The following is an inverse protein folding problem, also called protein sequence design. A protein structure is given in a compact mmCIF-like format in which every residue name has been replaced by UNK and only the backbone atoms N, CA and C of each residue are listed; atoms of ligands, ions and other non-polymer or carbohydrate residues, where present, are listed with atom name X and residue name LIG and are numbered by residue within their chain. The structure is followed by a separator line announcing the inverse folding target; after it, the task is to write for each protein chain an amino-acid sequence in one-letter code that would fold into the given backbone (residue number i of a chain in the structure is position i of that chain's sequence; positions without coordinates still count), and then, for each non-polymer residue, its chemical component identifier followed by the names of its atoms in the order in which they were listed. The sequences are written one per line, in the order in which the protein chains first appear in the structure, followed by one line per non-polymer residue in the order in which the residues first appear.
data_IF_659701124222
#
_entry.id   IF_659701124222
#
_cell.length_a   1.000
_cell.length_b   1.000
_cell.length_c   1.000
_cell.angle_alpha   90.00
_cell.angle_beta   90.00
_cell.angle_gamma   90.00
#
_symmetry.space_group_name_H-M   'P 1'
#
loop_
_entity.id
_entity.type
_entity.pdbx_description
1 polymer ?
#
# COMPACT_ATOMS: atom_id res chain seq x y z
N UNK A 1 -24.55 9.50 -3.31
CA UNK A 1 -23.32 8.55 -2.62
C UNK A 1 -21.99 9.25 -2.79
N UNK A 2 -21.10 9.69 -1.97
CA UNK A 2 -20.12 9.62 -2.25
C UNK A 2 -19.32 8.34 -2.58
N UNK A 3 -18.41 8.63 -3.38
CA UNK A 3 -17.99 7.48 -3.99
C UNK A 3 -16.59 7.31 -2.90
N UNK A 4 -16.35 5.90 -2.38
CA UNK A 4 -15.63 5.49 -1.49
C UNK A 4 -14.85 4.09 -1.83
N UNK A 5 -13.53 3.91 -1.87
CA UNK A 5 -12.59 3.30 -3.04
C UNK A 5 -11.55 2.85 -1.75
N UNK A 6 -11.40 1.45 -1.49
CA UNK A 6 -10.50 0.74 -0.83
C UNK A 6 -9.51 0.46 -1.29
N UNK A 7 -8.32 1.05 -1.52
CA UNK A 7 -7.30 0.71 -2.51
C UNK A 7 -5.88 -0.02 -1.60
N UNK A 8 -5.42 -1.46 -2.14
CA UNK A 8 -4.57 -1.41 -1.59
C UNK A 8 -3.18 -1.29 -2.40
N UNK A 9 -1.65 -0.50 -1.84
CA UNK A 9 -0.75 -0.47 -2.23
C UNK A 9 0.31 -1.79 -2.13
N UNK A 10 0.77 -2.36 -2.50
CA UNK A 10 1.44 -3.46 -2.85
C UNK A 10 2.84 -3.68 -3.60
N UNK A 11 3.69 -4.64 -3.25
CA UNK A 11 4.76 -4.38 -4.31
C UNK A 11 5.97 -4.68 -3.58
N UNK A 12 7.04 -5.36 -3.63
CA UNK A 12 8.63 -5.60 -3.07
C UNK A 12 9.09 -4.56 -1.90
N UNK A 13 9.63 -5.55 -1.11
CA UNK A 13 10.30 -4.34 -0.03
C UNK A 13 11.54 -2.93 -1.09
N UNK A 14 11.47 -2.24 -0.12
CA UNK A 14 12.09 -1.32 -0.46
C UNK A 14 11.81 -0.45 -1.83
N UNK A 15 10.74 -0.97 -2.48
CA UNK A 15 10.32 0.23 -3.70
C UNK A 15 9.37 1.02 -3.45
N UNK A 16 9.53 1.57 -2.01
CA UNK A 16 8.79 2.93 -2.08
C UNK A 16 7.54 3.20 -1.58
N UNK A 17 6.98 2.03 -1.30
CA UNK A 17 5.06 1.87 -1.18
C UNK A 17 4.62 3.23 -0.12
N UNK A 18 5.42 2.75 1.04
CA UNK A 18 4.97 3.31 2.17
C UNK A 18 5.31 5.28 2.13
N UNK A 19 6.82 5.44 1.51
CA UNK A 19 6.90 6.47 0.95
C UNK A 19 6.16 7.36 -0.02
N UNK A 20 5.17 6.62 -1.06
CA UNK A 20 4.58 7.51 -2.22
C UNK A 20 3.42 7.67 -1.45
N UNK A 21 2.87 6.57 -0.11
CA UNK A 21 1.26 7.03 0.29
C UNK A 21 1.52 8.48 1.15
N UNK A 22 3.34 8.32 2.10
CA UNK A 22 2.94 9.63 2.57
C UNK A 22 3.30 11.06 1.71
N UNK A 23 3.77 10.69 0.74
CA UNK A 23 3.81 11.97 -0.43
C UNK A 23 2.43 12.43 -0.91
N UNK A 24 1.58 11.09 -1.12
CA UNK A 24 0.37 11.59 -1.54
C UNK A 24 -0.90 12.19 -0.92
N UNK A 25 -0.51 11.43 0.71
CA UNK A 25 -1.76 11.78 1.83
C UNK A 25 -1.06 12.32 2.98
N UNK A 26 -0.32 12.35 3.11
CA UNK A 26 0.72 13.29 4.32
C UNK A 26 0.66 12.39 5.57
N UNK A 27 0.20 11.40 5.45
CA UNK A 27 -0.06 10.19 6.25
C UNK A 27 1.34 9.83 6.43
N UNK A 28 1.66 9.18 7.60
CA UNK A 28 3.09 8.34 8.00
C UNK A 28 2.27 7.00 8.44
N UNK A 29 2.40 6.20 7.59
CA UNK A 29 1.79 4.68 7.98
C UNK A 29 2.93 3.84 8.78
N UNK A 30 4.37 4.03 8.94
CA UNK A 30 5.48 3.16 9.95
C UNK A 30 5.12 3.90 11.14
N UNK A 31 4.16 3.76 11.84
CA UNK A 31 3.76 3.93 12.82
C UNK A 31 4.93 3.62 14.03
N UNK A 32 5.27 2.01 14.53
CA UNK A 32 6.47 1.33 14.44
C UNK A 32 7.68 1.45 14.61
N UNK A 33 8.59 2.18 15.93
CA UNK A 33 9.58 2.00 16.21
C UNK A 33 10.90 1.25 15.66
N UNK A 34 10.01 -0.34 15.40
CA UNK A 34 10.75 -0.95 14.43
C UNK A 34 10.31 -0.98 13.60
N UNK A 35 9.56 -0.43 12.33
CA UNK A 35 9.67 0.06 10.98
C UNK A 35 10.73 0.91 10.57
N UNK A 36 10.45 2.06 11.41
CA UNK A 36 11.44 3.64 11.25
C UNK A 36 13.04 2.89 11.49
N UNK A 37 13.40 1.89 12.48
CA UNK A 37 14.73 1.43 12.98
C UNK A 37 15.32 0.81 11.79
N UNK A 38 14.58 -0.33 11.03
CA UNK A 38 14.82 -1.49 10.24
C UNK A 38 14.30 -0.58 8.53
N UNK A 39 13.80 0.40 8.59
CA UNK A 39 13.13 0.60 7.18
C UNK A 39 12.04 -0.42 6.36
N UNK A 40 11.37 -1.10 6.89
CA UNK A 40 10.75 -2.30 6.30
C UNK A 40 9.26 -1.97 7.19
N UNK A 41 7.62 -1.75 6.89
CA UNK A 41 6.39 -1.82 7.42
C UNK A 41 6.76 -3.39 7.63
N UNK A 42 5.54 -3.49 8.98
CA UNK A 42 5.46 -4.57 9.85
C UNK A 42 4.17 -4.58 9.33
N UNK A 43 3.16 -3.60 10.11
CA UNK A 43 2.20 -3.79 10.31
C UNK A 43 1.22 -3.03 8.89
N UNK A 44 0.17 -3.29 8.53
CA UNK A 44 -0.93 -2.51 7.62
C UNK A 44 -0.86 -0.95 7.64
N UNK A 45 -0.56 -0.30 7.39
CA UNK A 45 -0.46 1.35 7.41
C UNK A 45 -2.21 1.72 6.55
N UNK A 46 -2.74 2.86 7.11
CA UNK A 46 -3.62 3.23 6.42
C UNK A 46 -4.13 4.50 6.32
N UNK A 47 -4.02 5.52 5.20
CA UNK A 47 -4.18 6.53 4.58
C UNK A 47 -5.38 7.16 3.72
N UNK A 48 -6.14 7.94 4.63
CA UNK A 48 -7.14 8.35 3.90
C UNK A 48 -6.49 9.49 2.64
N UNK A 49 -7.23 9.80 1.60
CA UNK A 49 -7.23 10.63 0.16
C UNK A 49 -8.13 11.05 -0.61
N UNK A 50 -8.28 12.35 -0.16
CA UNK A 50 -9.98 12.68 -1.44
C UNK A 50 -8.98 13.36 -2.57
N UNK A 51 -9.71 12.52 -3.79
CA UNK A 51 -9.35 12.96 -5.20
C UNK A 51 -10.41 13.92 -5.46
N UNK A 52 -9.99 14.58 -5.93
CA UNK A 52 -10.84 15.82 -7.03
C UNK A 52 -11.19 14.88 -8.38
N UNK A 53 -12.48 14.82 -8.96
CA UNK A 53 -12.67 14.42 -10.32
C UNK A 53 -13.37 15.68 -10.92
N UNK A 54 -14.14 15.20 -12.15
CA UNK A 54 -15.41 16.26 -12.72
C UNK A 54 -16.32 15.65 -12.21
N UNK A 55 -16.74 14.85 -11.57
CA UNK A 55 -18.07 14.09 -11.14
C UNK A 55 -17.99 14.78 -9.49
N UNK A 56 -17.12 15.33 -9.17
CA UNK A 56 -17.19 15.47 -7.74
C UNK A 56 -16.13 14.95 -7.25
N UNK A 57 -15.61 15.05 -5.69
CA UNK A 57 -15.01 14.65 -4.61
C UNK A 57 -15.14 12.99 -4.62
N UNK A 58 -13.58 12.20 -4.32
CA UNK A 58 -13.43 10.22 -4.42
C UNK A 58 -12.86 10.57 -3.01
N UNK A 59 -13.25 9.28 -2.44
CA UNK A 59 -12.61 9.28 -1.29
C UNK A 59 -12.20 8.28 -0.95
N UNK A 60 -10.98 7.58 -0.79
CA UNK A 60 -10.30 6.72 -1.18
C UNK A 60 -8.95 6.56 0.15
N UNK A 61 -9.91 5.68 0.65
CA UNK A 61 -8.53 4.57 1.27
C UNK A 61 -7.61 3.93 1.12
N UNK A 62 -6.39 4.35 1.32
CA UNK A 62 -5.32 3.58 1.11
C UNK A 62 -4.62 2.58 2.16
N UNK A 63 -5.00 1.26 1.76
CA UNK A 63 -4.38 -0.26 2.63
C UNK A 63 -2.76 0.27 2.28
N UNK A 64 -1.46 0.64 2.88
CA UNK A 64 -0.37 0.11 2.71
C UNK A 64 0.24 -1.20 3.33
N UNK A 65 0.48 -1.90 2.35
CA UNK A 65 0.88 -3.38 2.91
C UNK A 65 2.67 -3.90 2.79
N UNK A 66 2.55 -4.35 4.00
CA UNK A 66 4.55 -5.00 4.12
C UNK A 66 4.74 -5.66 3.20
N UNK A 67 6.05 -5.20 2.56
CA UNK A 67 6.73 -5.80 1.38
C UNK A 67 7.57 -7.04 1.22
N UNK A 68 7.62 -7.43 2.90
CA UNK A 68 8.61 -8.48 3.28
C UNK A 68 8.10 -9.67 3.55
N UNK A 69 8.72 -10.32 2.60
CA UNK A 69 8.25 -12.13 2.72
C UNK A 69 7.79 -12.62 4.10
N UNK A 70 8.55 -12.36 5.08
CA UNK A 70 8.15 -12.74 6.07
C UNK A 70 6.43 -12.05 7.22
N UNK A 71 6.31 -11.05 6.26
CA UNK A 71 5.22 -10.55 6.81
C UNK A 71 3.80 -10.54 5.45
N UNK A 72 3.55 -11.68 4.94
CA UNK A 72 2.93 -11.99 3.69
C UNK A 72 1.50 -11.98 4.79
N UNK A 73 1.56 -13.10 5.73
CA UNK A 73 0.34 -12.96 6.29
C UNK A 73 -0.07 -11.47 6.54
N UNK A 74 0.40 -10.92 7.47
CA UNK A 74 -0.27 -9.54 7.45
C UNK A 74 -1.06 -8.56 5.98
N UNK A 75 0.08 -8.57 5.17
CA UNK A 75 -0.51 -8.55 3.69
C UNK A 75 -1.88 -9.20 3.89
N UNK A 76 -1.98 -10.52 3.14
CA UNK A 76 -3.10 -11.29 3.46
C UNK A 76 -4.56 -10.60 3.99
N UNK A 77 -4.30 -10.34 5.04
CA UNK A 77 -5.14 -9.51 6.16
C UNK A 77 -6.38 -8.13 5.57
N UNK A 78 -4.95 -7.55 4.75
CA UNK A 78 -5.04 -6.46 4.55
C UNK A 78 -5.61 -6.46 2.56
N UNK A 79 -5.79 -7.23 1.82
CA UNK A 79 -5.85 -7.70 0.76
C UNK A 79 -7.59 -7.97 0.54
N UNK A 80 -8.35 -8.29 1.95
CA UNK A 80 -9.64 -8.68 1.92
C UNK A 80 -10.46 -7.04 1.78
N UNK A 81 -11.14 -7.41 0.52
CA UNK A 81 -12.35 -6.16 0.52
C UNK A 81 -11.69 -4.90 -0.35
N UNK A 82 -10.79 -5.25 -0.67
CA UNK A 82 -9.69 -4.14 -2.06
C UNK A 82 -10.95 -4.14 -3.10
N UNK A 83 -11.24 -2.36 -3.61
CA UNK A 83 -11.35 -2.22 -4.99
C UNK A 83 -10.72 -2.89 -6.07
N UNK A 84 -9.10 -2.20 -5.52
CA UNK A 84 -8.33 -2.24 -6.66
C UNK A 84 -6.64 -2.32 -5.83
N UNK A 85 -6.04 -2.56 -6.35
CA UNK A 85 -4.73 -3.20 -6.06
C UNK A 85 -3.65 -1.59 -6.91
N UNK A 86 -2.72 -1.14 -6.27
CA UNK A 86 -1.65 -0.36 -6.89
C UNK A 86 -0.39 -1.13 -6.51
N UNK A 87 0.34 -1.86 -7.46
CA UNK A 87 1.47 -2.61 -7.70
C UNK A 87 2.42 -1.57 -7.65
N UNK A 88 3.33 -0.86 -7.22
CA UNK A 88 5.10 -0.15 -6.85
C UNK A 88 5.99 -1.15 -7.25
N UNK A 89 6.44 -0.84 -8.65
CA UNK A 89 7.84 -1.19 -9.00
C UNK A 89 8.52 -0.42 -8.96
N UNK A 90 9.92 -0.30 -8.02
CA UNK A 90 11.16 0.55 -8.53
C UNK A 90 11.77 0.59 -9.77
N UNK A 91 11.97 1.55 -10.70
CA UNK A 91 12.38 1.73 -11.61
C UNK A 91 13.62 1.14 -12.29
N UNK A 92 14.77 0.83 -10.95
CA UNK A 92 15.70 0.39 -11.06
C UNK A 92 16.25 -1.06 -10.82
N UNK A 93 15.08 -1.63 -10.31
CA UNK A 93 15.05 -3.29 -10.19
C UNK A 93 13.96 -3.83 -10.80
N UNK A 94 12.89 -3.05 -11.30
CA UNK A 94 11.78 -3.53 -12.12
C UNK A 94 10.99 -4.64 -11.20
N UNK A 95 10.43 -5.74 -11.92
CA UNK A 95 9.32 -6.94 -11.22
C UNK A 95 10.06 -7.40 -10.71
N UNK A 96 9.97 -7.49 -9.33
CA UNK A 96 10.57 -8.70 -8.39
C UNK A 96 9.63 -9.44 -7.74
N UNK A 97 10.14 -10.92 -7.37
CA UNK A 97 9.00 -12.29 -7.22
C UNK A 97 8.40 -11.80 -5.98
N UNK A 98 8.13 -10.97 -4.92
CA UNK A 98 7.61 -10.50 -4.18
C UNK A 98 6.10 -9.97 -4.76
N UNK A 99 6.92 -8.80 -5.58
CA UNK A 99 5.49 -8.21 -6.15
C UNK A 99 4.90 -8.81 -7.04
N UNK A 100 4.96 -10.17 -7.54
CA UNK A 100 4.48 -10.92 -8.07
C UNK A 100 3.61 -12.04 -7.11
N UNK A 101 4.03 -11.87 -6.28
CA UNK A 101 3.44 -12.87 -4.77
C UNK A 101 2.55 -12.01 -4.35
N UNK A 102 2.84 -10.85 -4.05
CA UNK A 102 1.73 -9.96 -3.74
C UNK A 102 0.42 -9.75 -5.06
N UNK A 103 0.69 -9.56 -6.01
CA UNK A 103 -0.57 -9.49 -6.92
C UNK A 103 -1.12 -10.34 -6.61
N UNK A 104 -0.43 -11.84 -6.86
CA UNK A 104 -1.68 -13.18 -7.04
C UNK A 104 -2.15 -13.20 -5.34
N UNK A 105 -1.47 -12.91 -4.39
CA UNK A 105 -2.64 -12.67 -3.00
C UNK A 105 -3.77 -11.59 -2.86
N UNK A 106 -3.68 -11.03 -3.89
CA UNK A 106 -4.79 -9.57 -4.42
C UNK A 106 -5.78 -9.61 -5.42
N UNK A 107 -5.64 -11.27 -5.89
CA UNK A 107 -6.23 -11.49 -6.85
C UNK A 107 -7.36 -12.30 -6.42
#
# INVERSE_FOLDING_TARGET
MQQALTIGVAGHVDHGKTSMVGALTGVQTDVLVEERRRGISIELGFAPLVLQSAQGPIEVGLIDMPGHEKFVRRMISGAAGLDAVLLVVAADEGVMPQGREHLAICE
#
